data_IF_078686361736
#
_entry.id   IF_078686361736
#
_cell.length_a   1.000
_cell.length_b   1.000
_cell.length_c   1.000
_cell.angle_alpha   90.00
_cell.angle_beta   90.00
_cell.angle_gamma   90.00
#
_symmetry.space_group_name_H-M   'P 1'
#
loop_
_entity.id
_entity.type
_entity.pdbx_description
1 polymer ?
#
# COMPACT_ATOMS: atom_id res chain seq x y z
N UNK A 1 -0.86 -17.14 -7.84
CA UNK A 1 -1.42 -15.97 -9.16
C UNK A 1 -2.08 -16.73 -10.36
N UNK A 2 -1.25 -17.53 -10.88
CA UNK A 2 -1.86 -17.77 -12.36
C UNK A 2 -2.51 -19.28 -12.67
N UNK A 3 -1.79 -19.68 -11.58
CA UNK A 3 -3.39 -21.15 -11.31
C UNK A 3 -4.41 -20.29 -10.74
N UNK A 4 -4.81 -19.79 -9.60
CA UNK A 4 -5.74 -18.94 -9.64
C UNK A 4 -6.70 -18.14 -10.64
N UNK A 5 -6.39 -17.76 -11.37
CA UNK A 5 -6.83 -17.08 -12.61
C UNK A 5 -7.79 -17.81 -13.30
N UNK A 6 -6.89 -18.88 -13.67
CA UNK A 6 -6.99 -20.11 -14.60
C UNK A 6 -8.19 -20.73 -14.15
N UNK A 7 -7.80 -21.29 -12.66
CA UNK A 7 -9.06 -21.43 -11.87
C UNK A 7 -10.22 -20.95 -11.90
N UNK A 8 -10.37 -19.44 -11.65
CA UNK A 8 -11.58 -18.66 -12.00
C UNK A 8 -12.26 -18.66 -13.03
N UNK A 9 -11.25 -18.37 -14.30
CA UNK A 9 -11.47 -18.47 -15.94
C UNK A 9 -12.40 -19.54 -16.54
N UNK A 10 -11.43 -20.59 -15.89
CA UNK A 10 -12.22 -22.04 -16.56
C UNK A 10 -13.13 -22.62 -15.30
N UNK A 11 -13.62 -22.29 -14.66
CA UNK A 11 -14.64 -22.25 -13.41
C UNK A 11 -14.38 -24.00 -13.46
N UNK A 12 -12.94 -23.99 -12.34
CA UNK A 12 -12.34 -25.09 -11.85
C UNK A 12 -12.79 -25.13 -10.01
N UNK A 13 -13.47 -25.87 -9.83
CA UNK A 13 -13.61 -25.83 -8.54
C UNK A 13 -12.81 -26.77 -7.88
N UNK A 14 -12.23 -25.90 -6.62
CA UNK A 14 -11.35 -26.75 -5.76
C UNK A 14 -11.77 -26.47 -4.52
N UNK A 15 -12.02 -27.72 -3.17
CA UNK A 15 -12.89 -27.52 -2.17
C UNK A 15 -12.01 -26.50 -1.05
N UNK A 16 -10.37 -26.30 -0.89
CA UNK A 16 -9.94 -25.41 -0.46
C UNK A 16 -8.86 -24.33 -1.79
N UNK A 17 -8.62 -22.98 -0.78
CA UNK A 17 -7.72 -21.95 -1.57
C UNK A 17 -7.80 -21.00 -0.14
N UNK A 18 -6.16 -21.15 -0.35
CA UNK A 18 -5.44 -20.27 0.88
C UNK A 18 -4.65 -19.55 0.06
N UNK A 19 -5.48 -18.03 0.33
CA UNK A 19 -4.61 -16.25 -0.11
C UNK A 19 -4.08 -15.66 0.97
N UNK A 20 -3.03 -15.66 0.36
CA UNK A 20 -2.19 -14.92 1.38
C UNK A 20 -0.91 -13.39 0.79
N UNK A 21 -0.61 -13.02 1.46
CA UNK A 21 0.30 -12.07 1.77
C UNK A 21 -0.11 -10.40 2.02
N UNK A 22 0.68 -9.62 2.00
CA UNK A 22 0.32 -8.11 1.97
C UNK A 22 -1.04 -7.29 1.41
N UNK A 23 -0.97 -7.79 -0.17
CA UNK A 23 -1.91 -7.18 -0.78
C UNK A 23 -3.50 -7.76 -0.55
N UNK A 24 -4.14 -6.83 0.41
CA UNK A 24 -5.40 -7.14 0.97
C UNK A 24 -6.50 -6.59 0.44
N UNK A 25 -6.07 -5.92 -1.15
CA UNK A 25 -7.11 -5.18 -1.99
C UNK A 25 -7.45 -6.65 -2.92
N UNK A 26 -6.15 -7.27 -3.50
CA UNK A 26 -5.88 -8.00 -4.29
C UNK A 26 -7.00 -9.33 -3.87
N UNK A 27 -6.35 -9.89 -2.50
CA UNK A 27 -6.91 -10.71 -1.95
C UNK A 27 -8.54 -10.92 -1.66
N UNK A 28 -9.30 -9.82 -1.25
CA UNK A 28 -10.53 -9.18 -1.37
C UNK A 28 -11.10 -9.41 -2.38
N UNK A 29 -10.57 -9.33 -3.57
CA UNK A 29 -11.06 -8.95 -4.84
C UNK A 29 -11.11 -10.68 -5.60
N UNK A 30 -9.81 -11.32 -5.63
CA UNK A 30 -9.79 -12.58 -5.66
C UNK A 30 -10.96 -14.05 -4.25
N UNK A 31 -11.34 -13.31 -3.75
CA UNK A 31 -11.75 -14.16 -2.67
C UNK A 31 -13.41 -13.66 -2.96
N UNK A 32 -13.68 -12.61 -3.44
CA UNK A 32 -15.23 -11.85 -3.97
C UNK A 32 -15.46 -13.09 -5.10
N UNK A 33 -14.42 -12.77 -6.19
CA UNK A 33 -14.32 -13.59 -7.09
C UNK A 33 -14.37 -15.26 -7.00
N UNK A 34 -13.87 -15.97 -6.25
CA UNK A 34 -14.32 -17.25 -6.23
C UNK A 34 -15.57 -17.35 -5.51
N UNK A 35 -15.91 -16.67 -3.79
CA UNK A 35 -17.06 -16.76 -3.65
C UNK A 35 -18.18 -16.50 -4.98
N UNK A 36 -18.29 -15.67 -5.73
CA UNK A 36 -19.40 -15.89 -6.56
C UNK A 36 -19.26 -17.34 -7.45
N UNK A 37 -18.45 -17.62 -7.74
CA UNK A 37 -18.34 -19.15 -8.18
C UNK A 37 -19.30 -19.94 -7.72
N UNK A 38 -19.56 -19.74 -6.38
CA UNK A 38 -19.99 -21.65 -5.71
C UNK A 38 -21.15 -20.66 -5.19
N UNK A 39 -21.58 -19.66 -4.65
CA UNK A 39 -22.82 -19.17 -4.06
C UNK A 39 -23.11 -17.79 -4.95
N UNK A 40 -24.47 -17.57 -5.29
CA UNK A 40 -25.46 -16.61 -5.90
C UNK A 40 -25.49 -15.34 -4.93
N UNK A 41 -25.28 -14.37 -5.44
CA UNK A 41 -25.88 -13.18 -4.62
C UNK A 41 -26.94 -13.15 -3.66
N UNK A 42 -26.85 -12.92 -2.42
CA UNK A 42 -27.74 -12.98 -1.51
C UNK A 42 -27.79 -14.33 -0.61
N UNK A 43 -27.10 -15.24 -0.83
CA UNK A 43 -27.29 -16.35 -0.43
C UNK A 43 -26.65 -16.31 0.80
N UNK A 44 -27.69 -16.11 2.12
CA UNK A 44 -26.94 -16.17 3.42
C UNK A 44 -26.49 -17.98 4.04
N UNK A 45 -27.49 -18.49 3.35
CA UNK A 45 -27.66 -20.38 3.86
C UNK A 45 -25.94 -21.07 3.73
N UNK A 46 -25.68 -20.80 2.54
CA UNK A 46 -24.52 -21.41 1.93
C UNK A 46 -23.07 -20.78 1.90
N UNK A 47 -23.14 -19.67 2.48
CA UNK A 47 -22.16 -18.58 2.54
C UNK A 47 -21.87 -18.45 4.29
N UNK A 48 -20.93 -18.31 5.41
CA UNK A 48 -20.29 -17.92 6.53
C UNK A 48 -19.10 -17.75 6.25
N UNK A 49 -18.97 -16.46 6.83
CA UNK A 49 -17.77 -15.52 7.16
C UNK A 49 -17.42 -15.78 8.86
N UNK A 50 -15.92 -16.05 8.94
CA UNK A 50 -15.37 -16.01 10.21
C UNK A 50 -14.03 -15.21 9.98
N UNK A 51 -13.81 -14.23 11.35
CA UNK A 51 -12.77 -13.11 11.20
C UNK A 51 -12.19 -13.35 12.61
N UNK A 52 -10.70 -13.44 12.36
CA UNK A 52 -9.93 -12.92 13.50
C UNK A 52 -9.50 -14.29 14.02
N UNK A 53 -8.61 -14.35 14.98
CA UNK A 53 -7.64 -15.50 15.80
C UNK A 53 -8.71 -16.17 16.83
N UNK A 54 -9.92 -15.94 17.68
CA UNK A 54 -10.22 -16.49 18.37
C UNK A 54 -11.26 -16.95 17.39
N UNK A 55 -10.98 -18.41 16.87
CA UNK A 55 -12.12 -19.43 16.09
C UNK A 55 -11.93 -20.81 16.68
N UNK A 56 -12.68 -21.52 16.85
CA UNK A 56 -12.98 -22.54 16.85
C UNK A 56 -12.60 -24.01 15.78
N UNK A 57 -12.31 -24.22 15.69
CA UNK A 57 -11.69 -25.06 14.61
C UNK A 57 -12.52 -26.14 14.45
N UNK A 58 -12.60 -26.87 15.62
CA UNK A 58 -13.71 -28.15 15.58
C UNK A 58 -15.65 -27.28 15.18
N UNK A 59 -15.70 -26.20 15.71
CA UNK A 59 -16.87 -25.72 14.96
C UNK A 59 -17.02 -25.28 12.96
N UNK A 60 -16.63 -24.90 12.55
CA UNK A 60 -15.75 -25.15 11.18
C UNK A 60 -15.49 -26.13 10.86
N UNK A 61 -15.03 -27.25 11.18
CA UNK A 61 -15.40 -28.37 10.57
C UNK A 61 -16.66 -29.28 10.82
N UNK A 62 -17.59 -29.07 11.66
CA UNK A 62 -18.61 -29.30 12.11
C UNK A 62 -19.56 -28.79 11.01
N UNK A 63 -19.29 -27.25 10.93
CA UNK A 63 -20.39 -26.54 9.42
C UNK A 63 -19.55 -26.94 8.39
N UNK A 64 -18.69 -27.67 8.10
CA UNK A 64 -18.19 -27.92 6.68
C UNK A 64 -18.74 -29.43 6.25
N UNK A 65 -18.71 -30.06 7.33
CA UNK A 65 -19.82 -31.04 7.36
C UNK A 65 -21.16 -31.38 7.18
N UNK A 66 -21.91 -29.83 7.11
CA UNK A 66 -23.39 -29.90 6.89
C UNK A 66 -23.87 -29.94 5.18
N UNK A 67 -24.45 -30.57 4.79
CA UNK A 67 -24.92 -30.79 3.46
C UNK A 67 -25.27 -28.85 3.19
N UNK A 68 -25.15 -28.62 2.09
CA UNK A 68 -25.56 -27.12 1.28
C UNK A 68 -27.30 -27.27 1.40
N UNK A 69 -28.00 -26.25 1.84
CA UNK A 69 -28.98 -26.05 1.65
C UNK A 69 -29.50 -25.98 0.23
N UNK A 70 -30.36 -26.29 -0.91
CA UNK A 70 -30.55 -25.97 -2.09
C UNK A 70 -29.45 -25.60 -2.81
N UNK A 71 -27.60 -25.79 -2.92
CA UNK A 71 -27.46 -25.20 -3.34
C UNK A 71 -26.06 -26.84 -3.42
N UNK A 72 -24.80 -26.51 -4.30
CA UNK A 72 -24.13 -27.36 -4.98
C UNK A 72 -22.65 -27.20 -3.57
N UNK A 73 -22.62 -26.33 -3.42
CA UNK A 73 -21.48 -25.85 -2.19
C UNK A 73 -22.04 -25.16 -1.40
N UNK A 74 -21.26 -25.52 -0.15
CA UNK A 74 -21.16 -24.33 1.28
C UNK A 74 -19.84 -24.02 1.33
N UNK A 75 -19.70 -22.60 1.27
CA UNK A 75 -18.78 -21.91 1.20
C UNK A 75 -18.53 -21.54 2.86
N UNK A 76 -16.93 -21.68 3.08
CA UNK A 76 -16.78 -20.71 4.36
C UNK A 76 -15.44 -19.76 4.00
N UNK A 77 -15.59 -18.88 4.16
CA UNK A 77 -14.57 -17.86 4.26
C UNK A 77 -13.79 -17.64 5.67
N UNK A 78 -12.97 -17.53 5.95
CA UNK A 78 -11.95 -17.67 7.05
C UNK A 78 -10.80 -16.23 6.28
N UNK A 79 -11.01 -15.10 7.13
CA UNK A 79 -10.05 -14.23 7.11
C UNK A 79 -9.41 -13.73 8.30
N UNK A 80 -7.86 -13.62 8.18
CA UNK A 80 -6.69 -13.35 9.71
C UNK A 80 -7.22 -13.72 10.68
N UNK A 81 -7.05 -15.56 10.57
CA UNK A 81 -7.37 -16.59 11.17
C UNK A 81 -6.09 -17.05 12.32
N UNK A 82 -4.90 -16.46 11.55
CA UNK A 82 -3.38 -17.60 11.71
C UNK A 82 -3.89 -18.68 11.83
N UNK A 83 -4.71 -19.36 11.51
CA UNK A 83 -4.61 -21.27 11.33
C UNK A 83 -3.82 -21.88 10.69
N UNK A 84 -2.93 -20.69 9.15
CA UNK A 84 -1.73 -21.14 8.75
C UNK A 84 -0.40 -20.80 9.04
N UNK A 85 -0.32 -19.87 10.09
CA UNK A 85 0.51 -19.54 11.21
C UNK A 85 1.28 -20.03 12.30
N UNK A 86 0.70 -20.97 12.79
CA UNK A 86 0.90 -21.65 13.36
C UNK A 86 0.28 -23.46 13.22
N UNK A 87 1.09 -24.22 13.84
CA UNK A 87 0.42 -25.70 13.91
C UNK A 87 -0.95 -25.73 14.36
N UNK A 88 -1.93 -26.75 13.52
CA UNK A 88 -3.28 -26.86 13.80
C UNK A 88 -3.07 -28.30 13.52
N UNK A 89 -3.81 -29.36 14.22
CA UNK A 89 -3.07 -30.69 13.49
C UNK A 89 -4.46 -30.98 13.40
N UNK A 90 -5.49 -30.54 13.92
CA UNK A 90 -6.92 -30.63 13.27
C UNK A 90 -7.35 -30.68 11.94
N UNK A 91 -6.38 -29.05 11.47
CA UNK A 91 -6.89 -28.67 10.12
C UNK A 91 -6.15 -29.92 9.20
N UNK A 92 -4.99 -29.85 9.56
CA UNK A 92 -4.18 -30.58 8.65
C UNK A 92 -4.64 -31.81 8.02
N UNK A 93 -5.05 -32.44 9.76
CA UNK A 93 -6.09 -33.81 9.70
C UNK A 93 -7.63 -33.92 8.55
N UNK A 94 -8.18 -32.59 8.53
CA UNK A 94 -8.87 -32.56 7.89
C UNK A 94 -9.25 -32.36 6.28
N UNK A 95 -8.25 -31.16 5.97
CA UNK A 95 -8.18 -30.87 4.82
C UNK A 95 -8.01 -32.24 3.68
N UNK A 96 -7.03 -33.08 4.18
CA UNK A 96 -7.26 -34.16 2.64
C UNK A 96 -8.81 -34.94 2.97
N UNK A 97 -9.70 -35.15 3.89
CA UNK A 97 -10.75 -35.71 3.65
C UNK A 97 -12.07 -34.54 3.71
N UNK A 98 -11.52 -33.24 2.96
CA UNK A 98 -12.83 -32.16 2.88
C UNK A 98 -13.98 -33.01 2.11
N UNK A 99 -14.90 -32.13 2.45
CA UNK A 99 -16.55 -32.86 1.99
C UNK A 99 -16.50 -32.02 0.29
N UNK A 100 -16.75 -32.75 -0.38
CA UNK A 100 -17.05 -32.64 -2.13
C UNK A 100 -17.66 -31.45 -2.20
N UNK A 101 -18.64 -31.07 -1.16
CA UNK A 101 -19.59 -30.14 -0.81
C UNK A 101 -19.20 -29.21 -0.45
N UNK A 102 -17.95 -29.03 0.06
CA UNK A 102 -17.65 -27.78 0.65
C UNK A 102 -16.65 -27.17 -0.07
N UNK A 103 -16.55 -25.73 0.31
CA UNK A 103 -15.68 -25.31 -0.05
C UNK A 103 -14.78 -23.75 0.87
N UNK A 104 -13.18 -24.19 1.52
CA UNK A 104 -12.74 -23.30 2.46
C UNK A 104 -11.83 -22.00 1.94
N UNK A 105 -12.13 -20.94 1.67
CA UNK A 105 -11.58 -19.80 1.59
C UNK A 105 -10.67 -19.16 2.55
N UNK A 106 -9.43 -19.16 2.48
CA UNK A 106 -8.48 -18.80 3.76
C UNK A 106 -8.24 -17.05 2.94
N UNK A 107 -8.52 -16.19 3.91
CA UNK A 107 -7.55 -14.87 3.41
C UNK A 107 -6.49 -14.42 4.59
N UNK A 108 -5.51 -14.88 4.37
CA UNK A 108 -4.27 -14.65 5.33
C UNK A 108 -3.53 -13.78 5.00
N UNK A 109 -2.52 -12.35 6.50
CA UNK A 109 -2.04 -11.83 5.91
C UNK A 109 -0.52 -12.77 6.08
N UNK A 110 -0.64 -13.55 6.62
CA UNK A 110 0.88 -14.46 6.33
C UNK A 110 0.33 -15.91 6.53
N UNK A 111 1.14 -17.04 6.32
CA UNK A 111 1.73 -18.28 6.08
C UNK A 111 2.71 -18.22 6.91
N UNK A 112 2.80 -20.11 7.18
CA UNK A 112 4.45 -20.74 7.45
C UNK A 112 4.11 -21.97 6.49
N UNK A 113 4.72 -21.82 5.10
CA UNK A 113 4.92 -22.74 4.03
C UNK A 113 5.18 -24.21 4.21
N UNK A 114 6.06 -24.34 5.42
CA UNK A 114 6.56 -25.90 6.23
C UNK A 114 5.15 -26.52 6.72
N UNK A 115 4.44 -25.82 7.72
CA UNK A 115 2.88 -26.28 8.08
C UNK A 115 2.39 -27.71 7.40
N UNK A 116 1.77 -28.77 8.15
CA UNK A 116 1.43 -29.56 7.52
C UNK A 116 0.26 -29.63 7.18
N UNK A 117 -0.71 -28.69 7.41
CA UNK A 117 -1.49 -28.35 6.88
C UNK A 117 -1.82 -27.20 5.80
N UNK A 118 -0.32 -25.90 5.55
CA UNK A 118 -0.40 -25.90 4.17
C UNK A 118 -0.46 -26.81 2.91
N UNK A 119 0.93 -27.61 3.28
CA UNK A 119 1.58 -28.76 2.52
C UNK A 119 0.08 -29.14 1.98
N UNK A 120 -1.05 -29.35 2.57
CA UNK A 120 -2.06 -30.71 2.57
C UNK A 120 -2.77 -29.89 1.48
N UNK A 121 -3.17 -27.97 2.22
CA UNK A 121 -3.96 -27.43 1.10
C UNK A 121 -3.17 -27.19 -0.36
N UNK A 122 -2.20 -27.33 -0.39
CA UNK A 122 -1.19 -27.08 -1.60
C UNK A 122 -1.23 -28.42 -2.44
N UNK A 123 -1.91 -29.84 -1.67
CA UNK A 123 -2.20 -30.61 -2.89
C UNK A 123 -3.30 -31.22 -3.35
N UNK A 124 -4.31 -30.76 -2.20
CA UNK A 124 -5.82 -30.67 -2.64
C UNK A 124 -6.59 -29.17 -2.95
N UNK A 125 -6.03 -27.99 -2.94
CA UNK A 125 -6.57 -26.79 -3.35
C UNK A 125 -5.44 -25.87 -4.41
N UNK A 126 -5.59 -24.83 -3.69
CA UNK A 126 -4.79 -23.73 -4.47
C UNK A 126 -4.23 -23.18 -3.24
N UNK A 127 -2.82 -22.65 -3.29
CA UNK A 127 -2.41 -21.73 -2.34
C UNK A 127 -1.71 -20.59 -3.12
N UNK A 128 -2.60 -19.38 -2.85
CA UNK A 128 -2.01 -18.13 -3.34
C UNK A 128 -1.19 -17.11 -3.10
N UNK A 129 -0.02 -16.60 -3.20
CA UNK A 129 0.35 -15.33 -2.48
C UNK A 129 0.30 -13.86 -3.36
N UNK A 130 0.24 -13.26 -2.78
CA UNK A 130 -0.58 -11.80 -3.06
C UNK A 130 1.20 -11.10 -2.50
N UNK A 131 2.00 -10.94 -3.02
CA UNK A 131 3.41 -10.02 -2.29
C UNK A 131 2.80 -8.96 -2.67
N UNK A 132 3.96 -7.69 -2.16
CA UNK A 132 3.68 -6.38 -2.58
C UNK A 132 3.99 -6.15 -4.15
N UNK A 133 3.32 -5.04 -4.55
CA UNK A 133 3.71 -4.76 -5.85
C UNK A 133 4.76 -3.72 -6.01
N UNK A 134 5.26 -3.67 -7.43
CA UNK A 134 6.40 -3.02 -8.11
C UNK A 134 5.45 -1.71 -8.35
N UNK A 135 6.58 -0.68 -8.68
CA UNK A 135 5.84 0.09 -9.63
C UNK A 135 5.23 -0.11 -10.75
N UNK A 136 6.38 -1.19 -11.03
CA UNK A 136 5.59 -1.53 -12.40
C UNK A 136 4.02 -2.45 -12.55
N UNK A 137 3.81 -3.48 -11.67
CA UNK A 137 2.76 -3.51 -11.59
C UNK A 137 1.88 -3.23 -11.08
N UNK A 138 1.95 -2.04 -10.49
CA UNK A 138 1.03 -0.83 -10.36
C UNK A 138 0.45 0.01 -11.51
N UNK A 139 1.58 0.19 -11.96
CA UNK A 139 0.79 1.09 -13.66
C UNK A 139 0.89 0.15 -14.29
N UNK A 140 0.57 -1.04 -14.30
CA UNK A 140 -0.32 -2.17 -15.30
C UNK A 140 -1.70 -2.55 -14.47
N UNK A 141 -1.64 -2.35 -13.50
CA UNK A 141 -3.23 -2.25 -12.43
C UNK A 141 -3.90 -1.24 -13.29
N UNK A 142 -3.31 0.29 -13.34
CA UNK A 142 -4.02 0.81 -13.44
C UNK A 142 -4.24 1.39 -14.95
N UNK A 143 -3.63 0.84 -15.57
CA UNK A 143 -3.26 0.74 -17.36
C UNK A 143 -4.71 -0.13 -17.70
N UNK A 144 -4.56 -1.42 -16.93
CA UNK A 144 -5.95 -2.51 -17.22
C UNK A 144 -6.97 -1.85 -16.89
N UNK A 145 -7.26 -1.34 -15.45
CA UNK A 145 -8.12 -0.63 -15.02
C UNK A 145 -8.99 0.33 -16.02
N UNK A 146 -8.66 1.24 -16.49
CA UNK A 146 -8.84 2.43 -17.40
C UNK A 146 -9.03 1.32 -18.66
N UNK A 147 -8.10 0.91 -19.07
CA UNK A 147 -8.81 0.04 -20.44
C UNK A 147 -9.88 -0.76 -20.56
N UNK A 148 -10.06 -1.54 -19.45
CA UNK A 148 -11.87 -2.14 -19.35
C UNK A 148 -12.86 -1.11 -19.13
N UNK A 149 -12.32 0.55 -18.92
CA UNK A 149 -13.49 1.51 -18.58
C UNK A 149 -13.31 1.95 -19.60
N UNK A 150 -12.49 1.51 -20.89
CA UNK A 150 -12.38 2.16 -22.39
C UNK A 150 -11.54 3.87 -22.26
N UNK A 151 -10.79 3.89 -21.09
CA UNK A 151 -10.15 5.31 -20.93
C UNK A 151 -8.80 4.90 -21.36
N UNK A 152 -8.44 6.46 -21.80
CA UNK A 152 -6.89 6.87 -22.29
C UNK A 152 -6.65 7.85 -20.97
N UNK A 153 -5.22 7.16 -20.93
CA UNK A 153 -4.31 8.29 -20.00
C UNK A 153 -2.98 8.62 -20.96
N UNK A 154 -3.13 9.82 -20.73
CA UNK A 154 -1.49 10.64 -20.90
C UNK A 154 -0.18 10.01 -19.97
N UNK A 155 0.96 9.60 -20.91
CA UNK A 155 2.27 9.31 -20.06
C UNK A 155 2.41 10.63 -19.05
N UNK A 156 1.85 11.86 -19.37
CA UNK A 156 2.45 12.60 -18.11
C UNK A 156 1.19 12.57 -17.43
N UNK A 157 0.07 12.75 -17.46
CA UNK A 157 -0.84 12.58 -16.55
C UNK A 157 -0.52 11.25 -15.57
N UNK A 158 -0.22 9.85 -16.15
CA UNK A 158 -0.04 8.98 -15.45
C UNK A 158 1.14 8.88 -14.31
N UNK A 159 2.53 9.40 -14.67
CA UNK A 159 3.32 9.79 -14.03
C UNK A 159 2.44 10.84 -12.48
N UNK A 160 2.14 11.37 -12.66
CA UNK A 160 1.19 12.26 -12.22
C UNK A 160 0.85 11.50 -10.93
N UNK A 161 -0.62 10.79 -11.73
CA UNK A 161 -1.36 9.77 -11.04
C UNK A 161 -0.24 9.25 -9.48
N UNK A 162 0.46 8.34 -10.73
CA UNK A 162 1.13 7.38 -9.90
C UNK A 162 2.35 7.73 -8.19
N UNK A 163 2.37 9.57 -8.74
CA UNK A 163 3.29 10.11 -7.32
C UNK A 163 2.21 10.49 -6.47
N UNK A 164 0.99 10.89 -6.78
CA UNK A 164 -0.08 11.24 -5.80
C UNK A 164 -0.73 9.89 -4.98
N UNK A 165 -1.11 8.87 -5.72
CA UNK A 165 -2.02 7.54 -5.11
C UNK A 165 -1.56 7.01 -4.26
N UNK A 166 0.15 7.28 -4.12
CA UNK A 166 0.50 5.89 -2.87
C UNK A 166 0.24 4.27 -3.13
N UNK A 167 0.81 3.73 -2.34
CA UNK A 167 1.19 2.68 -3.09
C UNK A 167 -0.23 1.61 -2.43
N UNK A 168 -1.08 1.77 -1.46
CA UNK A 168 -2.35 1.07 -0.94
C UNK A 168 -3.27 1.58 -2.31
N UNK A 169 -3.41 -0.23 -2.77
CA UNK A 169 -4.52 -0.14 -4.21
C UNK A 169 -5.74 -0.29 -3.75
N UNK A 170 -6.44 0.28 -2.57
CA UNK A 170 -7.46 0.27 -1.46
C UNK A 170 -7.81 1.92 -2.14
N UNK A 171 -6.71 2.59 -1.62
CA UNK A 171 -6.78 4.01 -2.17
C UNK A 171 -6.47 4.46 -4.02
N UNK A 172 -5.52 3.62 -4.20
CA UNK A 172 -5.52 3.65 -6.02
C UNK A 172 -6.60 3.72 -6.79
N UNK A 173 -7.07 2.33 -5.97
CA UNK A 173 -8.51 2.43 -6.78
C UNK A 173 -10.34 3.15 -6.43
N UNK A 174 -9.77 3.37 -5.24
CA UNK A 174 -10.64 4.65 -5.53
C UNK A 174 -10.36 5.97 -5.93
N UNK A 175 -9.38 6.67 -5.89
CA UNK A 175 -8.92 7.52 -6.87
C UNK A 175 -8.72 7.26 -8.16
N UNK A 176 -8.82 6.30 -8.75
CA UNK A 176 -9.06 5.62 -10.31
C UNK A 176 -10.42 6.28 -10.55
N UNK A 177 -11.63 5.56 -9.26
CA UNK A 177 -12.72 5.62 -9.51
C UNK A 177 -13.24 7.15 -9.67
N UNK A 178 -12.91 7.96 -9.12
CA UNK A 178 -12.57 9.57 -8.93
C UNK A 178 -12.58 10.24 -10.59
N UNK A 179 -10.96 9.07 -10.94
CA UNK A 179 -10.82 10.57 -11.92
C UNK A 179 -11.60 10.21 -13.46
N UNK A 180 -11.67 8.28 -13.30
CA UNK A 180 -13.18 8.04 -14.50
C UNK A 180 -14.09 8.87 -14.37
N UNK A 181 -14.38 8.79 -13.30
CA UNK A 181 -15.62 9.86 -13.03
C UNK A 181 -15.97 11.31 -13.74
N UNK A 182 -14.74 11.86 -13.08
CA UNK A 182 -14.87 12.87 -13.42
C UNK A 182 -14.35 13.62 -15.30
N UNK A 183 -13.45 12.40 -15.70
CA UNK A 183 -13.30 12.73 -16.94
C UNK A 183 -14.24 12.19 -17.43
N UNK A 184 -15.24 11.85 -17.25
CA UNK A 184 -16.84 10.80 -18.12
C UNK A 184 -16.79 11.50 -19.85
N UNK A 185 -16.92 12.35 -19.73
CA UNK A 185 -17.16 13.19 -21.04
C UNK A 185 -16.21 13.96 -21.73
N UNK A 186 -14.84 13.46 -21.43
CA UNK A 186 -13.25 14.04 -21.61
C UNK A 186 -13.07 12.93 -22.68
N UNK A 187 -12.08 12.88 -23.42
CA UNK A 187 -11.56 12.19 -24.51
C UNK A 187 -10.65 11.23 -24.31
N UNK A 188 -9.94 11.33 -23.14
CA UNK A 188 -9.08 10.73 -22.17
C UNK A 188 -8.65 11.82 -20.72
N UNK A 189 -7.54 10.95 -20.01
CA UNK A 189 -7.30 12.06 -19.03
C UNK A 189 -6.05 12.16 -18.57
N UNK A 190 -5.71 13.68 -18.29
CA UNK A 190 -4.64 14.91 -18.82
C UNK A 190 -4.54 15.29 -17.26
N UNK A 191 -2.96 15.80 -17.63
CA UNK A 191 -2.12 16.10 -15.85
C UNK A 191 -2.78 17.21 -15.11
N UNK A 192 -3.88 17.72 -15.99
CA UNK A 192 -4.98 19.05 -15.52
C UNK A 192 -6.05 18.43 -14.96
N UNK A 193 -6.51 17.31 -15.10
CA UNK A 193 -7.33 15.98 -14.81
C UNK A 193 -7.10 15.62 -13.52
N UNK A 194 -5.62 15.03 -12.85
CA UNK A 194 -5.27 14.70 -11.99
C UNK A 194 -4.88 15.98 -11.14
N UNK A 195 -4.44 16.94 -11.59
CA UNK A 195 -4.90 18.65 -10.76
C UNK A 195 -5.85 18.59 -10.00
N UNK A 196 -6.54 18.43 -10.57
CA UNK A 196 -8.44 18.73 -10.34
C UNK A 196 -8.74 17.08 -8.95
N UNK A 197 -8.57 16.58 -9.46
CA UNK A 197 -9.08 15.41 -8.77
C UNK A 197 -8.33 14.95 -7.57
N UNK A 198 -7.16 15.46 -8.29
CA UNK A 198 -6.07 14.44 -6.72
C UNK A 198 -4.79 16.03 -6.40
N UNK A 199 -5.36 16.71 -5.54
CA UNK A 199 -4.54 17.66 -4.71
C UNK A 199 -3.36 17.43 -4.16
N UNK A 200 -2.05 18.25 -4.44
CA UNK A 200 -0.79 17.47 -4.09
C UNK A 200 -1.08 17.12 -2.34
N UNK A 201 -0.04 16.00 -2.35
CA UNK A 201 -0.03 15.61 -0.91
C UNK A 201 0.98 16.60 -0.19
N UNK A 202 0.88 16.92 1.21
CA UNK A 202 2.10 17.64 2.09
C UNK A 202 3.06 17.13 1.99
N UNK A 203 3.41 15.81 1.39
CA UNK A 203 4.52 15.32 1.11
C UNK A 203 5.45 15.94 -0.23
N UNK A 204 4.61 16.19 -0.98
CA UNK A 204 5.20 16.58 -2.36
C UNK A 204 5.56 18.11 -2.40
N UNK A 205 4.88 18.64 -1.30
CA UNK A 205 4.89 20.52 -1.02
C UNK A 205 6.10 20.51 -0.31
N UNK A 206 6.58 19.38 0.81
CA UNK A 206 7.42 19.09 1.11
C UNK A 206 9.13 19.28 0.50
N UNK A 207 8.88 17.78 -0.70
CA UNK A 207 9.88 17.92 -1.33
C UNK A 207 10.18 18.87 -1.78
N UNK A 208 9.34 19.60 -2.67
CA UNK A 208 9.36 21.07 -3.36
C UNK A 208 10.24 22.11 -2.24
N UNK A 209 9.43 22.29 -1.14
CA UNK A 209 10.28 23.07 -0.06
C UNK A 209 11.80 22.74 0.47
N UNK A 210 12.36 21.71 0.53
CA UNK A 210 13.85 21.07 0.68
C UNK A 210 14.04 21.38 -0.56
N UNK A 211 13.65 21.46 -1.77
CA UNK A 211 14.62 21.28 -3.15
C UNK A 211 14.76 22.98 -3.00
N UNK A 212 13.65 24.41 -2.44
CA UNK A 212 13.95 25.50 -2.00
C UNK A 212 15.23 25.78 -1.23
N UNK A 213 14.89 24.97 -0.28
CA UNK A 213 16.20 25.17 1.09
C UNK A 213 17.33 24.81 0.70
N UNK A 214 17.43 23.66 0.00
CA UNK A 214 18.85 23.52 -0.80
C UNK A 214 19.52 24.17 -1.75
N UNK A 215 18.68 24.88 -2.30
CA UNK A 215 18.63 26.49 -3.75
C UNK A 215 18.86 27.25 -2.64
N UNK A 216 18.77 27.42 -1.55
CA UNK A 216 18.75 28.80 -0.76
C UNK A 216 17.77 30.17 -1.14
N UNK A 217 16.34 30.00 -2.07
CA UNK A 217 15.46 30.05 -2.03
C UNK A 217 14.36 30.09 -0.95
N UNK A 218 15.06 31.30 0.23
CA UNK A 218 14.29 31.21 1.32
C UNK A 218 12.32 31.79 1.01
N UNK A 219 12.76 32.63 0.10
CA UNK A 219 11.00 33.03 -0.47
C UNK A 219 10.14 32.10 -0.74
N UNK A 220 10.36 31.15 -1.43
CA UNK A 220 9.69 29.89 -2.08
C UNK A 220 9.96 29.22 -0.97
N UNK A 221 10.34 28.68 -0.05
CA UNK A 221 10.73 27.98 0.78
C UNK A 221 9.31 28.22 1.71
N UNK A 222 9.68 29.37 2.38
CA UNK A 222 8.64 30.02 3.65
C UNK A 222 7.14 29.95 2.77
N UNK A 223 7.19 30.38 1.41
CA UNK A 223 5.80 30.39 0.81
C UNK A 223 5.01 28.63 0.69
N UNK A 224 6.03 28.06 0.64
CA UNK A 224 5.35 26.70 0.10
C UNK A 224 4.74 26.33 2.04
N UNK A 225 5.32 26.76 2.98
CA UNK A 225 5.22 26.35 4.60
C UNK A 225 3.80 27.23 4.76
N UNK A 226 3.76 28.40 4.66
CA UNK A 226 2.57 29.12 4.37
C UNK A 226 1.31 28.45 3.95
N UNK A 227 1.59 28.02 2.37
CA UNK A 227 0.54 27.07 1.71
C UNK A 227 0.43 25.50 2.27
N UNK A 228 1.32 24.89 2.94
CA UNK A 228 0.75 23.85 3.79
C UNK A 228 -0.11 24.32 5.18
N UNK A 229 0.02 25.24 6.04
CA UNK A 229 -0.11 26.14 7.11
C UNK A 229 -1.65 26.39 6.57
N UNK A 230 -2.27 26.47 5.55
CA UNK A 230 -3.47 26.97 4.84
C UNK A 230 -4.36 26.04 4.40
N UNK A 231 -3.38 24.50 4.65
CA UNK A 231 -3.99 23.38 4.34
C UNK A 231 -4.41 22.64 5.19
N UNK A 232 -4.36 23.46 6.50
CA UNK A 232 -4.33 22.67 8.19
C UNK A 232 -3.18 21.74 8.20
N UNK A 233 -2.14 21.12 7.93
CA UNK A 233 -1.31 20.97 8.38
C UNK A 233 -0.74 21.76 9.57
N UNK A 234 -0.85 20.72 10.47
CA UNK A 234 0.00 21.29 11.95
C UNK A 234 1.63 21.16 11.77
N UNK A 235 2.36 22.58 12.17
CA UNK A 235 3.46 22.92 12.27
C UNK A 235 4.51 21.96 12.82
N UNK A 236 4.37 20.91 13.27
CA UNK A 236 5.33 19.87 14.50
C UNK A 236 4.82 18.94 13.13
N UNK A 237 3.77 18.52 12.45
CA UNK A 237 4.35 17.79 11.34
C UNK A 237 4.74 17.91 10.51
N UNK A 238 4.78 19.06 10.18
CA UNK A 238 5.48 19.43 9.06
C UNK A 238 7.01 19.23 9.44
N UNK A 239 7.41 19.93 10.52
CA UNK A 239 8.65 19.86 10.88
C UNK A 239 9.15 18.23 10.91
N UNK A 240 8.51 17.11 11.46
CA UNK A 240 8.30 16.21 11.38
C UNK A 240 9.12 15.54 9.85
N UNK A 241 8.51 15.93 8.82
CA UNK A 241 8.14 15.59 7.08
C UNK A 241 9.27 15.98 6.94
N UNK A 242 9.73 17.28 7.36
CA UNK A 242 11.01 18.40 6.94
C UNK A 242 12.25 16.81 7.40
N UNK A 243 12.72 16.92 8.89
CA UNK A 243 13.04 15.82 9.04
C UNK A 243 13.23 14.64 8.53
N UNK A 244 12.10 13.88 7.92
CA UNK A 244 12.06 12.46 7.14
C UNK A 244 12.49 12.36 6.22
N UNK A 245 12.41 13.89 5.66
CA UNK A 245 12.86 13.92 4.27
C UNK A 245 14.54 14.13 4.17
N UNK A 246 14.74 15.15 4.80
CA UNK A 246 16.35 14.96 4.93
C UNK A 246 16.99 13.86 5.34
N UNK A 247 16.51 13.11 6.61
CA UNK A 247 16.68 11.88 6.65
C UNK A 247 17.10 10.97 5.14
N UNK A 248 16.04 10.76 4.72
CA UNK A 248 15.75 9.96 3.30
C UNK A 248 17.19 10.39 2.33
N UNK A 249 17.17 11.98 2.43
CA UNK A 249 18.68 12.56 1.32
C UNK A 249 19.50 11.73 1.61
N UNK A 250 19.79 11.78 3.60
CA UNK A 250 21.26 11.60 3.94
C UNK A 250 21.13 9.50 3.65
N UNK A 251 20.76 8.89 3.86
CA UNK A 251 20.66 7.64 3.39
C UNK A 251 20.88 7.17 1.93
N UNK A 252 20.17 7.77 1.00
CA UNK A 252 19.95 7.80 0.04
C UNK A 252 21.58 8.27 -0.69
N UNK A 253 22.54 9.68 -0.14
CA UNK A 253 23.86 9.84 -0.33
C UNK A 253 24.89 8.69 -0.13
N UNK A 254 24.38 7.56 1.31
CA UNK A 254 25.07 7.11 1.80
C UNK A 254 25.83 5.48 0.63
N UNK A 255 23.89 5.45 0.62
CA UNK A 255 23.93 3.83 -0.50
C UNK A 255 24.51 4.47 -2.00
N UNK A 256 24.27 5.50 -2.25
CA UNK A 256 24.61 5.78 -3.65
C UNK A 256 26.19 5.89 -3.62
N UNK A 257 27.03 6.10 -2.63
CA UNK A 257 28.54 6.32 -2.90
C UNK A 257 29.01 4.96 -2.47
N UNK A 258 28.00 3.73 -2.37
CA UNK A 258 27.97 2.24 -2.72
C UNK A 258 27.64 1.65 -3.50
N UNK A 259 27.29 2.62 -4.71
CA UNK A 259 26.53 2.10 -5.59
C UNK A 259 25.38 1.41 -5.66
N UNK A 260 24.60 1.15 -4.34
CA UNK A 260 23.36 0.56 -4.72
C UNK A 260 22.30 1.60 -5.36
N UNK A 261 21.76 0.18 -6.12
CA UNK A 261 20.66 0.63 -7.45
C UNK A 261 19.28 1.61 -6.60
N UNK A 262 18.42 2.42 -7.14
CA UNK A 262 17.40 2.87 -6.49
C UNK A 262 16.46 1.99 -5.75
N UNK A 263 15.92 1.16 -6.94
CA UNK A 263 15.15 -0.42 -6.56
C UNK A 263 16.55 -0.90 -4.87
N UNK A 264 17.12 -1.49 -4.77
CA UNK A 264 17.85 -1.66 -3.98
C UNK A 264 17.81 -1.06 -2.82
N UNK A 265 17.77 0.61 -2.65
CA UNK A 265 17.67 1.40 -2.04
C UNK A 265 16.14 1.72 -1.37
N UNK A 266 15.05 1.62 -2.18
CA UNK A 266 14.01 1.34 -1.89
C UNK A 266 13.22 -0.03 -1.25
N UNK A 267 14.24 -0.93 -1.49
CA UNK A 267 13.68 -2.82 -0.62
C UNK A 267 14.05 -1.87 0.90
N UNK A 268 15.47 -1.46 0.75
CA UNK A 268 16.29 -1.65 2.16
C UNK A 268 15.67 -0.84 2.90
N UNK A 269 15.15 0.78 2.77
CA UNK A 269 14.66 1.32 3.41
C UNK A 269 13.10 0.94 4.17
N UNK A 270 12.29 0.68 2.87
CA UNK A 270 11.23 -0.29 3.11
C UNK A 270 9.94 1.01 2.56
N UNK A 271 10.34 1.64 1.51
CA UNK A 271 9.28 2.39 0.39
C UNK A 271 9.67 2.72 -1.15
N UNK A 272 8.64 3.37 -1.46
CA UNK A 272 8.97 2.81 -2.88
C UNK A 272 9.83 3.81 -3.70
N UNK A 273 10.38 3.21 -4.58
CA UNK A 273 11.85 3.63 -5.57
C UNK A 273 11.07 4.88 -6.24
N UNK A 274 10.38 5.19 -6.77
CA UNK A 274 9.78 6.92 -6.81
C UNK A 274 9.98 7.68 -5.52
N UNK A 275 10.21 7.36 -4.30
CA UNK A 275 10.12 8.26 -3.43
C UNK A 275 11.90 8.92 -3.35
N UNK A 276 12.24 7.39 -3.23
CA UNK A 276 14.67 7.65 -3.39
C UNK A 276 15.01 8.07 -4.84
N UNK A 277 14.05 8.19 -6.16
CA UNK A 277 14.07 8.88 -6.95
C UNK A 277 14.17 10.21 -6.78
N UNK A 278 13.34 10.41 -6.14
CA UNK A 278 12.57 12.41 -5.50
C UNK A 278 14.04 12.52 -5.24
N UNK A 279 14.58 11.81 -3.95
CA UNK A 279 15.22 12.40 -3.23
C UNK A 279 17.06 12.40 -3.80
N UNK A 280 17.35 11.61 -5.04
CA UNK A 280 18.83 11.62 -5.79
C UNK A 280 19.05 13.05 -5.71
N UNK A 281 17.94 13.61 -6.59
CA UNK A 281 18.60 14.85 -7.02
C UNK A 281 19.46 16.10 -5.68
N UNK A 282 18.34 15.75 -4.88
CA UNK A 282 18.47 16.37 -3.99
C UNK A 282 19.85 16.60 -2.62
N UNK A 283 20.14 15.33 -2.98
CA UNK A 283 21.11 14.66 -2.20
C UNK A 283 22.85 14.99 -2.96
N UNK A 284 22.68 14.97 -4.41
CA UNK A 284 23.80 15.76 -5.37
C UNK A 284 24.05 17.41 -4.84
N UNK A 285 22.75 18.01 -4.59
CA UNK A 285 23.12 19.30 -3.88
C UNK A 285 23.81 19.81 -2.86
N UNK A 286 23.87 19.16 -1.88
CA UNK A 286 24.25 19.17 -0.37
C UNK A 286 25.36 18.26 -0.04
N UNK A 287 26.30 18.72 1.12
CA UNK A 287 27.28 17.35 1.66
C UNK A 287 26.61 16.91 2.94
N UNK A 288 27.27 15.41 3.31
CA UNK A 288 26.38 14.32 4.49
C UNK A 288 26.59 15.39 5.40
N UNK A 289 27.44 16.29 5.62
CA UNK A 289 27.74 17.29 7.31
C UNK A 289 27.18 17.91 7.36
N UNK A 290 26.52 18.88 6.19
CA UNK A 290 25.71 19.67 5.74
C UNK A 290 24.65 19.17 6.23
N UNK A 291 24.15 18.01 5.46
CA UNK A 291 22.36 17.50 5.47
C UNK A 291 22.54 17.21 7.34
N UNK A 292 23.25 16.22 8.28
CA UNK A 292 23.58 15.76 9.31
C UNK A 292 23.17 17.68 10.46
N UNK A 293 23.76 18.34 9.99
CA UNK A 293 23.81 19.57 10.58
C UNK A 293 22.35 20.01 11.11
N UNK A 294 21.51 20.02 9.17
CA UNK A 294 20.24 20.44 9.18
C UNK A 294 18.78 19.44 9.91
N UNK A 295 19.55 18.10 10.16
CA UNK A 295 19.05 16.88 10.90
C UNK A 295 18.85 17.61 12.15
N UNK A 296 19.85 17.55 12.75
CA UNK A 296 19.90 18.47 14.07
C UNK A 296 19.26 19.91 13.92
N UNK A 297 19.14 20.59 13.35
CA UNK A 297 19.05 21.57 13.57
C UNK A 297 17.16 21.82 14.28
N UNK A 298 16.98 20.68 13.25
CA UNK A 298 15.05 20.15 13.07
C UNK A 298 14.96 19.24 14.57
N UNK A 299 16.12 19.04 15.48
CA UNK A 299 15.91 18.25 16.19
C UNK A 299 15.56 19.10 17.61
N UNK A 300 16.42 19.76 17.55
CA UNK A 300 16.42 21.61 18.36
C UNK A 300 15.46 22.35 18.46
N UNK A 301 15.33 22.40 17.04
CA UNK A 301 13.33 23.53 17.02
C UNK A 301 12.34 22.47 18.03
N UNK A 302 12.39 21.01 17.52
CA UNK A 302 11.25 20.30 18.14
C UNK A 302 11.25 19.83 19.63
N UNK A 303 12.58 20.51 19.89
CA UNK A 303 12.88 20.01 21.44
C UNK A 303 12.25 21.30 22.03
N UNK A 304 12.89 22.68 21.55
CA UNK A 304 12.38 23.84 22.19
C UNK A 304 10.84 23.88 21.93
N UNK A 305 10.22 23.56 20.57
CA UNK A 305 8.36 23.17 20.70
C UNK A 305 7.99 22.76 21.98
N UNK A 306 8.30 21.73 22.25
CA UNK A 306 7.82 20.55 22.84
C UNK A 306 8.19 21.11 24.33
N UNK A 307 9.27 21.79 24.69
CA UNK A 307 9.00 22.04 26.28
C UNK A 307 8.74 23.84 26.41
N UNK A 308 7.60 24.03 24.99
CA UNK A 308 7.04 25.55 25.56
C UNK A 308 8.04 26.82 25.34
N UNK A 309 9.60 26.06 25.21
CA UNK A 309 9.98 27.58 24.81
C UNK A 309 9.73 28.16 23.66
N UNK A 310 8.99 27.92 22.49
CA UNK A 310 8.89 28.26 20.88
C UNK A 310 7.68 27.54 20.67
N UNK A 311 7.27 29.41 19.89
CA UNK A 311 5.87 29.13 19.69
C UNK A 311 6.14 27.93 18.42
N UNK A 312 4.79 26.62 18.09
CA UNK A 312 5.50 26.24 16.73
C UNK A 312 5.39 26.53 15.58
N UNK A 313 4.28 27.50 15.12
CA UNK A 313 4.40 28.19 13.87
C UNK A 313 5.31 28.75 13.57
N UNK A 314 5.89 29.46 14.50
CA UNK A 314 7.15 30.58 14.91
C UNK A 314 8.44 30.24 14.69
N UNK A 315 8.70 28.81 14.94
CA UNK A 315 9.74 27.83 15.31
C UNK A 315 10.00 27.11 13.81
N UNK A 316 9.21 27.13 13.74
CA UNK A 316 9.56 26.22 11.91
C UNK A 316 9.42 26.86 11.28
N UNK A 317 9.03 28.00 11.49
CA UNK A 317 9.29 29.23 10.18
C UNK A 317 10.64 29.96 10.30
N UNK A 318 10.92 29.69 11.70
CA UNK A 318 12.77 30.28 11.89
C UNK A 318 13.42 29.14 11.14
N UNK A 319 13.13 28.07 11.34
CA UNK A 319 13.78 27.18 11.04
C UNK A 319 14.04 26.87 9.50
N UNK A 320 13.04 27.21 8.49
CA UNK A 320 12.97 27.18 7.12
C UNK A 320 14.08 28.18 6.92
N UNK A 321 14.05 29.42 7.15
CA UNK A 321 14.77 30.40 6.93
C UNK A 321 16.20 30.00 7.17
N UNK A 322 16.38 29.49 8.87
CA UNK A 322 17.94 29.23 9.35
C UNK A 322 18.44 28.06 7.72
N UNK A 323 17.57 26.81 7.91
CA UNK A 323 18.02 25.59 6.99
C UNK A 323 18.37 26.93 5.47
N UNK A 324 17.89 27.15 5.10
CA UNK A 324 17.77 28.20 3.49
C UNK A 324 19.18 29.05 3.81
N UNK A 325 19.52 29.37 5.05
CA UNK A 325 21.15 30.03 5.04
C UNK A 325 22.08 29.30 5.55
N UNK A 326 21.91 28.29 6.18
CA UNK A 326 22.80 27.48 7.20
C UNK A 326 23.83 26.67 6.46
N UNK A 327 24.24 26.90 5.15
CA UNK A 327 25.33 26.15 3.57
C UNK A 327 26.05 26.84 3.75
N UNK A 328 27.21 28.02 4.67
CA UNK A 328 28.24 27.93 4.38
C UNK A 328 29.25 27.52 5.06
#
# INVERSE_FOLDING_TARGET
MKQLEADIKNKIYKNIYVLYGPQSYNRKRYEKALVSLFVAEGDTMNLTYYYGKKIDIKEIIDLAETLPFMSEKRVIVLENTELFSHSCEELADYIPNISETTCLIFSEDKIDLRLRQTKAAKSKGTVAEFADLSDADLRDFILKRLSREHRQITANALEMFLQRCGDDLWQVSGELEKIISYTFKKDGIRPEDVEAVMPPLPEDRIFAMIDAILDHDTKKAVGLYADLLTLRNEPISILSLIREQMRLILHAMQMNEEHVSPKDMAQTLGMREMRVKMALPAARKSSKIDIRHRIEMCADTDERIKSGLLDPRVGVEMLIVELCIGGS
#
